data_IF_080638021763
#
_entry.id   IF_080638021763
#
_cell.length_a   1.000
_cell.length_b   1.000
_cell.length_c   1.000
_cell.angle_alpha   90.00
_cell.angle_beta   90.00
_cell.angle_gamma   90.00
#
_symmetry.space_group_name_H-M   'P 1'
#
loop_
_entity.id
_entity.type
_entity.pdbx_description
1 polymer ?
#
# COMPACT_ATOMS: atom_id res chain seq x y z
N UNK A 1 12.94 -42.30 -19.73
CA UNK A 1 11.72 -42.20 -19.78
C UNK A 1 10.94 -41.94 -18.13
N UNK A 2 11.43 -42.35 -17.54
CA UNK A 2 11.31 -42.07 -15.76
C UNK A 2 11.77 -40.60 -15.78
N UNK A 3 12.46 -39.75 -16.27
CA UNK A 3 12.61 -38.77 -16.15
C UNK A 3 12.02 -36.88 -16.46
N UNK A 4 10.66 -37.65 -17.41
CA UNK A 4 9.88 -37.01 -17.46
C UNK A 4 9.00 -36.11 -16.50
N UNK A 5 9.18 -36.99 -14.91
CA UNK A 5 8.39 -36.72 -14.06
C UNK A 5 9.06 -34.96 -13.46
N UNK A 6 9.91 -35.06 -13.27
CA UNK A 6 10.55 -33.81 -12.49
C UNK A 6 10.67 -32.71 -12.70
N UNK A 7 9.76 -32.31 -14.46
CA UNK A 7 9.94 -31.05 -14.35
C UNK A 7 8.72 -30.15 -13.27
N UNK A 8 7.50 -31.09 -13.14
CA UNK A 8 6.30 -30.45 -13.04
C UNK A 8 6.31 -29.65 -11.90
N UNK A 9 7.37 -30.78 -10.70
CA UNK A 9 7.59 -30.27 -9.40
C UNK A 9 7.80 -28.80 -9.32
N UNK A 10 8.87 -28.88 -10.57
CA UNK A 10 9.74 -27.29 -10.43
C UNK A 10 8.59 -25.83 -10.57
N UNK A 11 7.38 -26.28 -11.18
CA UNK A 11 6.87 -25.40 -12.13
C UNK A 11 5.59 -24.76 -10.64
N UNK A 12 5.41 -26.20 -10.14
CA UNK A 12 4.50 -25.88 -8.52
C UNK A 12 5.10 -24.85 -7.73
N UNK A 13 6.65 -24.62 -7.77
CA UNK A 13 7.15 -24.02 -6.73
C UNK A 13 7.25 -22.54 -7.21
N UNK A 14 7.59 -22.69 -8.37
CA UNK A 14 7.46 -20.91 -9.13
C UNK A 14 6.09 -20.02 -8.84
N UNK A 15 4.68 -20.67 -8.83
CA UNK A 15 3.47 -20.17 -8.63
C UNK A 15 3.09 -20.23 -7.49
N UNK A 16 3.90 -20.41 -6.38
CA UNK A 16 4.22 -20.65 -4.74
C UNK A 16 4.60 -19.15 -4.73
N UNK A 17 5.54 -19.20 -5.26
CA UNK A 17 6.48 -17.70 -5.14
C UNK A 17 5.82 -16.58 -5.27
N UNK A 18 5.65 -16.60 -6.74
CA UNK A 18 4.67 -15.45 -7.19
C UNK A 18 3.42 -14.94 -6.44
N UNK A 19 3.13 -16.11 -5.41
CA UNK A 19 1.81 -15.22 -4.86
C UNK A 19 2.15 -14.95 -3.42
N UNK A 20 3.18 -15.09 -2.78
CA UNK A 20 3.95 -14.41 -1.72
C UNK A 20 3.84 -13.16 -1.31
N UNK A 21 4.02 -12.61 -2.86
CA UNK A 21 5.12 -11.45 -2.76
C UNK A 21 3.94 -10.18 -2.86
N UNK A 22 2.73 -10.28 -2.84
CA UNK A 22 1.35 -9.42 -2.67
C UNK A 22 0.97 -8.84 -1.68
N UNK A 23 0.99 -7.48 -1.93
CA UNK A 23 0.64 -6.34 -1.26
C UNK A 23 0.44 -6.17 0.19
N UNK A 24 -0.24 -4.95 0.24
CA UNK A 24 -0.27 -4.99 1.72
C UNK A 24 -1.30 -5.25 2.99
N UNK A 25 -1.19 -5.46 4.07
CA UNK A 25 -2.25 -6.20 4.89
C UNK A 25 -3.59 -5.26 4.93
N UNK A 26 -3.99 -4.32 4.25
CA UNK A 26 -4.83 -3.62 4.15
C UNK A 26 -5.33 -3.26 2.84
N UNK A 27 -6.14 -2.55 2.33
CA UNK A 27 -6.35 -2.12 0.83
C UNK A 27 -5.87 -0.68 0.60
N UNK A 28 -5.09 -0.98 -0.69
CA UNK A 28 -4.18 0.08 -0.58
C UNK A 28 -4.25 0.04 -2.17
N UNK A 29 -4.06 1.33 -2.81
CA UNK A 29 -3.45 1.83 -4.52
C UNK A 29 -2.72 3.23 -4.16
N UNK A 30 -1.63 3.29 -5.56
CA UNK A 30 -0.55 4.21 -5.08
C UNK A 30 -0.94 4.46 -6.41
N UNK A 31 -0.21 5.54 -7.02
CA UNK A 31 -0.22 5.90 -8.44
C UNK A 31 0.03 7.24 -8.23
N UNK A 32 0.77 7.96 -9.76
CA UNK A 32 2.00 9.25 -9.79
C UNK A 32 0.52 9.97 -10.45
N UNK A 33 0.25 10.97 -9.78
CA UNK A 33 -0.43 11.93 -10.60
C UNK A 33 0.20 13.06 -11.17
N UNK A 34 1.44 13.14 -11.11
CA UNK A 34 1.83 14.55 -11.87
C UNK A 34 3.27 14.20 -12.00
N UNK A 35 4.28 15.30 -12.05
CA UNK A 35 5.90 15.01 -12.61
C UNK A 35 6.05 15.16 -11.09
N UNK A 36 7.06 14.36 -10.46
CA UNK A 36 6.69 14.39 -8.92
C UNK A 36 6.09 14.49 -8.20
N UNK A 37 5.09 13.95 -8.37
CA UNK A 37 3.74 13.71 -7.02
C UNK A 37 2.96 12.23 -7.82
N UNK A 38 2.43 12.06 -6.41
CA UNK A 38 1.62 11.15 -6.40
C UNK A 38 0.68 10.85 -5.36
N UNK A 39 -0.41 9.96 -5.24
CA UNK A 39 -1.16 9.72 -4.31
C UNK A 39 -1.24 7.92 -4.03
N UNK A 40 -1.21 7.98 -2.63
CA UNK A 40 -1.42 6.57 -2.25
C UNK A 40 -2.91 6.66 -1.56
N UNK A 41 -3.71 5.45 -1.13
CA UNK A 41 -4.73 5.70 -0.58
C UNK A 41 -4.88 4.07 0.23
N UNK A 42 -4.96 4.39 1.58
CA UNK A 42 -4.70 3.37 2.19
C UNK A 42 -6.21 3.08 3.37
N UNK A 43 -6.79 1.54 3.56
CA UNK A 43 -7.51 2.16 4.37
C UNK A 43 -6.61 1.47 5.64
N UNK A 44 -7.67 2.04 6.87
CA UNK A 44 -6.87 1.16 8.42
C UNK A 44 -8.39 -0.30 8.32
N UNK A 45 -8.07 -0.84 9.46
CA UNK A 45 -8.49 -1.99 9.36
C UNK A 45 -8.51 -2.06 10.87
N UNK A 46 -8.84 -3.54 11.76
CA UNK A 46 -8.93 -4.18 13.07
C UNK A 46 -7.34 -3.98 13.41
N UNK A 47 -6.64 -4.43 12.70
CA UNK A 47 -5.17 -4.86 12.77
C UNK A 47 -4.34 -3.40 13.20
N UNK A 48 -4.47 -2.33 12.10
CA UNK A 48 -3.94 -1.24 11.92
C UNK A 48 -5.12 -0.22 11.73
N UNK A 49 -5.38 0.26 13.01
CA UNK A 49 -6.45 1.29 12.58
C UNK A 49 -6.57 2.66 12.15
N UNK A 50 -6.87 3.67 11.50
CA UNK A 50 -7.03 4.62 11.01
C UNK A 50 -6.04 5.52 11.62
N UNK A 51 -6.48 5.54 12.82
CA UNK A 51 -6.27 6.35 13.68
C UNK A 51 -5.50 6.26 14.88
N UNK A 52 -4.23 5.36 14.23
CA UNK A 52 -3.54 5.10 15.53
C UNK A 52 -2.02 5.06 14.85
N UNK A 53 -0.81 5.37 15.92
CA UNK A 53 0.42 5.24 15.27
C UNK A 53 1.14 4.17 14.63
N UNK A 54 0.41 3.19 15.13
CA UNK A 54 1.11 1.70 14.44
C UNK A 54 0.03 1.24 13.23
N UNK A 55 -1.23 1.69 13.03
CA UNK A 55 -1.25 1.26 11.84
C UNK A 55 -0.57 2.85 10.91
N UNK A 56 -0.70 3.45 11.43
CA UNK A 56 -0.08 4.83 10.26
C UNK A 56 1.56 4.69 9.89
N UNK A 57 2.03 3.87 11.15
CA UNK A 57 3.46 3.60 11.18
C UNK A 57 3.62 2.09 9.29
N UNK A 58 2.80 1.28 9.75
CA UNK A 58 2.16 -0.23 8.81
C UNK A 58 2.19 1.14 7.40
N UNK A 59 1.43 1.77 7.44
CA UNK A 59 1.04 2.28 5.92
C UNK A 59 2.19 2.89 5.25
N UNK A 60 3.12 3.90 6.21
CA UNK A 60 3.58 4.60 5.85
C UNK A 60 5.26 3.20 5.52
N UNK A 61 5.34 2.44 6.41
CA UNK A 61 5.82 1.49 5.20
C UNK A 61 6.08 0.91 3.99
N UNK A 62 4.63 0.88 3.93
CA UNK A 62 4.21 0.38 2.71
C UNK A 62 4.03 1.56 1.45
N UNK A 63 3.71 2.58 1.88
CA UNK A 63 4.03 3.68 0.87
C UNK A 63 5.38 3.60 0.67
N UNK A 64 6.21 3.67 1.43
CA UNK A 64 7.92 3.84 1.31
C UNK A 64 8.43 1.82 0.07
N UNK A 65 7.39 1.20 0.60
CA UNK A 65 7.68 -0.11 -0.76
C UNK A 65 6.91 0.12 -2.23
N UNK A 66 5.86 0.89 -2.11
CA UNK A 66 5.22 1.29 -3.64
C UNK A 66 6.69 2.10 -4.07
N UNK A 67 6.71 3.06 -3.27
CA UNK A 67 7.78 4.50 -4.16
C UNK A 67 9.29 3.67 -4.52
N UNK A 68 9.43 2.91 -3.88
CA UNK A 68 10.68 2.08 -4.26
C UNK A 68 10.33 1.10 -5.55
N UNK A 69 9.69 -0.02 -5.43
CA UNK A 69 8.97 -0.39 -6.90
C UNK A 69 8.56 0.39 -7.76
N UNK A 70 8.36 1.56 -7.93
CA UNK A 70 7.95 1.91 -8.68
C UNK A 70 8.96 2.89 -8.87
N UNK A 71 10.05 3.14 -8.67
CA UNK A 71 11.18 3.48 -9.32
C UNK A 71 10.98 5.14 -9.11
N UNK A 72 10.41 5.66 -8.23
CA UNK A 72 10.11 6.98 -8.27
C UNK A 72 10.53 7.51 -7.01
N UNK A 73 10.74 9.19 -7.15
CA UNK A 73 11.31 9.88 -5.97
C UNK A 73 12.25 8.93 -5.36
N UNK A 74 13.92 9.40 -6.08
CA UNK A 74 15.13 8.69 -5.71
C UNK A 74 15.43 9.25 -4.86
N UNK A 75 15.39 11.12 -4.31
CA UNK A 75 16.00 11.57 -3.22
C UNK A 75 14.67 11.77 -2.00
N UNK A 76 13.36 11.42 -1.87
CA UNK A 76 12.88 10.58 -1.16
C UNK A 76 11.76 11.96 -1.33
N UNK A 77 10.90 11.95 -0.10
CA UNK A 77 9.52 12.52 -0.19
C UNK A 77 8.81 13.08 0.83
N UNK A 78 7.88 14.06 0.52
CA UNK A 78 7.31 14.67 1.94
C UNK A 78 5.98 14.50 1.37
N UNK A 79 4.92 14.12 2.45
CA UNK A 79 3.86 13.64 2.18
C UNK A 79 3.36 15.79 3.03
N UNK A 80 2.45 16.06 1.68
CA UNK A 80 1.57 17.30 1.09
C UNK A 80 0.87 17.70 2.60
N UNK A 81 -0.15 16.42 2.23
CA UNK A 81 -2.01 16.70 2.12
C UNK A 81 -2.29 15.33 2.85
N UNK A 82 -2.95 14.83 3.55
CA UNK A 82 -3.44 13.61 4.67
C UNK A 82 -5.00 14.04 4.91
N UNK A 83 -5.32 12.90 3.92
CA UNK A 83 -7.11 13.58 4.21
C UNK A 83 -7.46 11.88 4.80
N UNK A 84 -8.47 11.99 5.80
CA UNK A 84 -8.86 10.67 6.49
C UNK A 84 -10.23 10.86 5.37
N UNK A 85 -11.02 9.69 4.97
CA UNK A 85 -12.53 9.78 4.46
C UNK A 85 -13.43 8.98 5.19
N UNK A 86 -14.57 9.00 5.33
CA UNK A 86 -15.56 8.21 5.53
C UNK A 86 -16.05 7.21 5.01
N UNK A 87 -16.43 6.10 5.24
CA UNK A 87 -17.00 5.08 4.34
C UNK A 87 -18.38 5.84 3.17
N UNK A 88 -18.35 5.63 2.59
CA UNK A 88 -19.19 5.67 1.55
C UNK A 88 -20.57 5.54 2.28
N UNK A 89 -21.51 6.38 2.09
CA UNK A 89 -22.85 6.23 2.59
C UNK A 89 -23.08 6.29 4.22
N UNK A 90 -22.46 6.61 4.90
CA UNK A 90 -22.46 7.01 6.39
C UNK A 90 -22.87 8.27 6.99
N UNK A 91 -23.78 8.57 7.08
CA UNK A 91 -24.01 10.63 7.67
C UNK A 91 -23.13 9.90 9.31
N UNK A 92 -23.58 8.93 9.88
CA UNK A 92 -22.62 8.72 11.60
C UNK A 92 -21.59 7.58 11.20
N UNK A 93 -20.50 8.60 11.36
CA UNK A 93 -19.44 7.58 11.65
C UNK A 93 -19.15 6.65 12.89
N UNK A 94 -19.47 5.44 12.61
CA UNK A 94 -19.63 4.60 13.73
C UNK A 94 -18.13 4.41 14.46
N UNK A 95 -18.32 3.60 15.68
CA UNK A 95 -16.87 3.32 16.13
C UNK A 95 -15.97 2.42 14.85
N UNK A 96 -16.61 1.81 14.31
CA UNK A 96 -15.94 0.60 13.20
C UNK A 96 -15.68 1.61 12.11
N UNK A 97 -16.33 2.57 11.76
CA UNK A 97 -15.75 3.60 10.44
C UNK A 97 -14.79 4.49 10.67
N UNK A 98 -14.71 4.56 12.09
CA UNK A 98 -13.32 5.77 12.21
C UNK A 98 -12.00 4.74 11.91
N UNK A 99 -12.09 3.10 12.50
CA UNK A 99 -10.89 2.70 12.56
C UNK A 99 -10.86 2.34 11.14
N UNK A 100 -11.60 1.88 10.41
CA UNK A 100 -11.54 1.12 9.06
C UNK A 100 -11.77 2.58 7.76
N UNK A 101 -11.38 3.93 8.23
CA UNK A 101 -11.77 4.73 7.17
C UNK A 101 -10.37 4.80 6.37
N UNK A 102 -10.49 5.03 4.79
CA UNK A 102 -9.50 5.40 3.95
C UNK A 102 -8.95 6.64 4.70
N UNK A 103 -7.65 6.57 3.95
CA UNK A 103 -6.48 7.85 4.01
C UNK A 103 -5.92 8.06 2.50
N UNK A 104 -6.04 9.31 2.41
CA UNK A 104 -5.50 9.62 1.06
C UNK A 104 -4.12 10.67 1.85
N UNK A 105 -3.29 10.46 1.01
CA UNK A 105 -2.39 10.82 1.08
C UNK A 105 -1.54 11.20 -0.13
N UNK A 106 -1.29 12.76 0.09
CA UNK A 106 -0.71 12.98 -1.19
C UNK A 106 0.84 13.53 -0.96
N UNK A 107 1.64 13.50 -1.97
CA UNK A 107 3.19 13.57 -1.43
C UNK A 107 3.74 13.77 -2.75
N UNK A 108 4.78 14.54 -2.80
CA UNK A 108 5.84 15.39 -3.16
C UNK A 108 7.33 14.68 -2.94
N UNK A 109 7.41 14.08 -4.50
CA UNK A 109 9.26 13.61 -4.26
C UNK A 109 9.84 15.36 -3.46
N UNK A 110 11.23 14.66 -3.13
CA UNK A 110 11.72 15.66 -3.05
C UNK A 110 12.90 16.16 -4.12
N UNK A 111 13.07 17.16 -4.38
CA UNK A 111 14.35 17.49 -5.74
C UNK A 111 15.35 16.99 -5.33
N UNK A 112 16.07 16.61 -7.00
CA UNK A 112 17.45 16.08 -6.94
C UNK A 112 18.41 17.22 -5.85
N UNK A 113 19.57 16.82 -5.07
CA UNK A 113 19.98 17.43 -4.70
C UNK A 113 21.08 18.42 -5.96
#
# INVERSE_FOLDING_TARGET
MKSALRPISALSMLLLSGCALEGAPFPSSFKITGQGQFEFVASGNWLYPANTAAGEGERMMWLKTYISKHQTCPSGYTIVERTPQPLSGSPRASRDDQLTRSIIYVGRCDPWP
#
